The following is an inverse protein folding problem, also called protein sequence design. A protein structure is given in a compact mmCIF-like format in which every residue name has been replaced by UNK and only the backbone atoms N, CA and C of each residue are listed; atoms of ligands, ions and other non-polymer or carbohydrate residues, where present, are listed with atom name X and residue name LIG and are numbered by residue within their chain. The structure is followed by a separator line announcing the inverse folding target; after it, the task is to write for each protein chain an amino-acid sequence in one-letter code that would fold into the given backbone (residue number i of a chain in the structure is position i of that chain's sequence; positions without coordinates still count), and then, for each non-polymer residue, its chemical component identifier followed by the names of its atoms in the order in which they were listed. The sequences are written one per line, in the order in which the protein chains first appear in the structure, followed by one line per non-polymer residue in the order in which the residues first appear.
data_IF_144279662276
#
_entry.id   IF_144279662276
#
_cell.length_a   1.000
_cell.length_b   1.000
_cell.length_c   1.000
_cell.angle_alpha   90.00
_cell.angle_beta   90.00
_cell.angle_gamma   90.00
#
_symmetry.space_group_name_H-M   'P 1'
#
loop_
_entity.id
_entity.type
_entity.pdbx_description
1 polymer ?
#
# COMPACT_ATOMS: atom_id res chain seq x y z
N UNK A 1 14.64 -21.87 23.30
CA UNK A 1 13.02 -22.18 23.15
C UNK A 1 12.91 -23.33 22.64
N UNK A 2 12.03 -24.22 23.54
CA UNK A 2 11.77 -25.71 23.14
C UNK A 2 10.70 -26.08 22.00
N UNK A 3 10.60 -26.99 21.21
CA UNK A 3 9.66 -26.87 19.59
C UNK A 3 8.73 -28.18 20.72
N UNK A 4 7.53 -27.77 20.54
CA UNK A 4 6.36 -28.48 20.86
C UNK A 4 6.29 -29.75 20.45
N UNK A 5 6.13 -30.61 20.85
CA UNK A 5 6.39 -32.34 20.61
C UNK A 5 5.00 -32.85 19.19
N UNK A 6 3.77 -32.14 19.69
CA UNK A 6 2.46 -32.01 18.89
C UNK A 6 2.13 -30.79 18.69
N UNK A 7 1.80 -30.48 17.42
CA UNK A 7 0.59 -29.68 16.76
C UNK A 7 -0.43 -28.74 18.01
N UNK A 8 0.22 -27.42 18.46
CA UNK A 8 -0.54 -26.57 19.30
C UNK A 8 -2.33 -25.87 18.43
N UNK A 9 -2.38 -26.29 17.54
CA UNK A 9 -3.10 -25.59 16.38
C UNK A 9 -4.30 -25.15 16.98
N UNK A 10 -4.42 -24.17 17.49
CA UNK A 10 -6.23 -23.80 18.05
C UNK A 10 -6.73 -23.17 17.05
N UNK A 11 -7.87 -23.55 16.44
CA UNK A 11 -8.66 -22.85 15.58
C UNK A 11 -9.12 -21.57 16.15
N UNK A 12 -9.23 -20.61 14.98
CA UNK A 12 -9.84 -19.27 14.89
C UNK A 12 -10.77 -19.08 15.91
N UNK A 13 -11.33 -18.04 16.74
CA UNK A 13 -12.54 -18.33 17.28
C UNK A 13 -12.97 -17.23 16.56
N UNK A 14 -13.91 -17.30 15.43
CA UNK A 14 -14.76 -16.14 14.67
C UNK A 14 -15.60 -15.44 15.78
N UNK A 15 -15.58 -15.61 16.74
CA UNK A 15 -16.60 -15.04 17.67
C UNK A 15 -16.03 -13.63 18.39
N UNK A 16 -14.83 -13.59 18.26
CA UNK A 16 -13.57 -12.34 18.70
C UNK A 16 -13.62 -11.32 18.27
N UNK A 17 -13.96 -11.21 16.62
CA UNK A 17 -13.86 -10.83 15.84
C UNK A 17 -14.78 -8.88 15.53
N UNK A 18 -13.87 -7.77 15.49
CA UNK A 18 -14.16 -6.67 15.19
C UNK A 18 -15.61 -7.00 13.85
N UNK A 19 -16.57 -6.18 14.49
CA UNK A 19 -17.75 -6.30 13.52
C UNK A 19 -16.94 -6.05 11.74
N UNK A 20 -18.07 -6.58 10.85
CA UNK A 20 -17.30 -6.33 9.40
C UNK A 20 -17.15 -4.76 9.15
N UNK A 21 -16.55 -4.42 8.42
CA UNK A 21 -15.83 -2.71 8.25
C UNK A 21 -16.56 -2.62 6.70
N UNK A 22 -17.92 -1.48 6.75
CA UNK A 22 -18.30 -1.01 5.71
C UNK A 22 -17.60 0.13 5.63
N UNK A 23 -17.09 0.40 4.23
CA UNK A 23 -16.19 1.09 3.97
C UNK A 23 -17.13 2.70 3.04
N UNK A 24 -17.25 3.78 3.84
CA UNK A 24 -17.54 4.51 3.42
C UNK A 24 -17.26 5.29 1.87
N UNK A 25 -17.94 5.64 1.20
CA UNK A 25 -17.20 6.20 -0.40
C UNK A 25 -16.32 7.27 -0.22
N UNK A 26 -16.80 8.04 0.79
CA UNK A 26 -15.36 9.27 0.84
C UNK A 26 -14.10 9.09 1.13
N UNK A 27 -13.88 7.52 2.18
CA UNK A 27 -12.91 7.03 2.57
C UNK A 27 -12.95 6.21 1.32
N UNK A 28 -12.92 5.63 0.31
CA UNK A 28 -12.67 5.00 -0.98
C UNK A 28 -11.96 6.01 -1.64
N UNK A 29 -12.72 7.69 -1.85
CA UNK A 29 -12.19 8.54 -2.53
C UNK A 29 -10.69 8.70 -1.86
N UNK A 30 -10.79 8.77 -0.67
CA UNK A 30 -9.37 9.54 -0.12
C UNK A 30 -8.02 8.25 -0.01
N UNK A 31 -8.76 6.67 -0.09
CA UNK A 31 -7.77 5.83 -0.51
C UNK A 31 -6.92 5.96 -1.53
N UNK A 32 -8.09 6.12 -2.75
CA UNK A 32 -7.94 5.99 -4.30
C UNK A 32 -6.82 7.26 -4.48
N UNK A 33 -6.56 8.23 -4.04
CA UNK A 33 -5.85 9.74 -3.71
C UNK A 33 -4.62 9.50 -3.29
N UNK A 34 -4.24 8.65 -2.33
CA UNK A 34 -3.40 8.38 -1.64
C UNK A 34 -2.03 7.39 -2.54
N UNK A 35 -3.16 5.82 -2.75
CA UNK A 35 -2.67 4.96 -3.65
C UNK A 35 -2.34 5.09 -5.14
N UNK A 36 -2.93 6.16 -5.45
CA UNK A 36 -2.60 6.55 -6.91
C UNK A 36 -3.17 5.28 -8.20
N UNK A 37 -4.23 5.01 -7.64
CA UNK A 37 -5.15 3.88 -7.79
C UNK A 37 -6.85 4.06 -8.16
N UNK A 38 -7.56 3.50 -9.12
CA UNK A 38 -8.59 3.21 -8.58
C UNK A 38 -9.06 1.98 -8.78
N UNK A 39 -10.17 1.78 -7.45
CA UNK A 39 -10.42 0.69 -7.47
C UNK A 39 -11.81 0.58 -6.36
N UNK A 40 -13.03 1.63 -7.27
CA UNK A 40 -14.39 1.78 -7.07
C UNK A 40 -14.99 1.06 -7.77
N UNK A 41 -14.56 0.08 -8.10
CA UNK A 41 -15.18 -1.38 -8.41
C UNK A 41 -16.20 -2.36 -7.55
N UNK A 42 -17.15 -2.45 -7.62
CA UNK A 42 -17.79 -3.57 -6.84
C UNK A 42 -16.64 -4.85 -6.21
N UNK A 43 -16.18 -4.97 -7.33
CA UNK A 43 -15.19 -6.16 -6.92
C UNK A 43 -13.73 -5.42 -6.11
N UNK A 44 -13.85 -4.49 -6.45
CA UNK A 44 -12.09 -3.70 -6.15
C UNK A 44 -12.52 -3.47 -4.33
N UNK A 45 -13.72 -3.06 -4.10
CA UNK A 45 -14.49 -3.01 -2.78
C UNK A 45 -14.55 -4.01 -1.72
N UNK A 46 -14.50 -5.21 -2.55
CA UNK A 46 -15.39 -6.81 -1.85
C UNK A 46 -14.31 -6.76 -1.35
N UNK A 47 -13.13 -6.95 -2.20
CA UNK A 47 -11.60 -7.55 -2.20
C UNK A 47 -11.08 -6.62 -1.11
N UNK A 48 -11.12 -5.41 -0.91
CA UNK A 48 -10.71 -4.65 0.54
C UNK A 48 -11.59 -4.96 1.79
N UNK A 49 -12.30 -4.98 1.82
CA UNK A 49 -13.51 -5.41 2.87
C UNK A 49 -12.96 -6.98 3.22
N UNK A 50 -12.69 -7.59 2.24
CA UNK A 50 -12.39 -9.41 2.67
C UNK A 50 -10.83 -8.94 3.19
N UNK A 51 -9.75 -8.08 2.75
CA UNK A 51 -8.57 -8.18 3.20
C UNK A 51 -8.55 -7.35 4.86
N UNK A 52 -9.19 -6.40 4.64
CA UNK A 52 -9.29 -5.64 6.12
C UNK A 52 -9.95 -7.02 7.24
N UNK A 53 -10.80 -8.02 6.56
CA UNK A 53 -11.58 -8.93 7.66
C UNK A 53 -10.62 -10.22 7.78
N UNK A 54 -9.73 -10.35 7.04
CA UNK A 54 -8.94 -11.46 7.26
C UNK A 54 -7.41 -10.77 8.01
N UNK A 55 -6.98 -9.58 7.93
CA UNK A 55 -5.94 -8.57 9.10
C UNK A 55 -7.08 -8.29 10.36
N UNK A 56 -8.17 -8.26 10.63
CA UNK A 56 -9.06 -8.08 11.81
C UNK A 56 -8.41 -9.73 12.66
N UNK A 57 -8.13 -10.93 11.90
CA UNK A 57 -7.50 -11.66 13.22
C UNK A 57 -6.59 -11.67 13.47
N UNK A 58 -5.73 -10.39 13.70
CA UNK A 58 -4.92 -10.21 14.51
C UNK A 58 -5.04 -9.46 15.32
N UNK A 59 -6.27 -9.06 15.39
CA UNK A 59 -6.45 -8.34 17.08
C UNK A 59 -7.09 -9.20 18.10
N UNK A 60 -6.98 -10.88 18.23
CA UNK A 60 -7.24 -12.20 19.06
C UNK A 60 -5.61 -12.11 19.20
N UNK A 61 -4.75 -11.74 18.76
CA UNK A 61 -3.38 -11.81 19.31
C UNK A 61 -3.11 -11.07 19.93
N UNK A 62 -2.72 -11.01 21.38
CA UNK A 62 -2.55 -10.73 22.60
C UNK A 62 -0.93 -10.10 22.45
N UNK A 63 -0.57 -8.53 22.35
CA UNK A 63 0.85 -7.95 22.19
C UNK A 63 1.23 -7.12 23.34
N UNK A 64 0.56 -7.36 24.06
CA UNK A 64 0.73 -6.58 25.62
C UNK A 64 2.11 -6.75 26.41
N UNK A 65 2.92 -5.38 26.31
CA UNK A 65 4.01 -5.92 26.59
C UNK A 65 5.18 -5.73 25.65
N UNK A 66 5.04 -6.32 24.05
CA UNK A 66 5.31 -6.57 22.95
C UNK A 66 5.72 -5.20 22.58
N UNK A 67 7.29 -4.97 22.40
CA UNK A 67 7.71 -3.58 21.74
C UNK A 67 7.39 -3.85 20.26
N UNK A 68 7.20 -3.11 19.22
CA UNK A 68 6.58 -3.24 17.99
C UNK A 68 8.45 -3.55 17.56
N UNK A 69 8.37 -4.51 16.32
CA UNK A 69 9.84 -4.78 15.55
C UNK A 69 9.84 -3.93 14.37
N UNK A 70 10.81 -2.99 14.35
CA UNK A 70 10.91 -2.33 13.05
C UNK A 70 12.15 -2.68 11.96
N UNK A 71 12.73 -3.54 12.42
CA UNK A 71 14.03 -4.22 11.30
C UNK A 71 13.69 -6.14 11.96
N UNK A 72 14.44 -7.04 11.66
CA UNK A 72 14.54 -7.94 12.24
C UNK A 72 15.98 -8.18 12.66
N UNK A 73 16.91 -7.20 12.45
CA UNK A 73 18.05 -7.15 12.19
C UNK A 73 18.58 -5.77 13.96
N UNK A 74 18.09 -5.65 14.68
CA UNK A 74 17.63 -5.18 15.85
C UNK A 74 18.94 -5.12 16.74
N UNK A 75 20.09 -6.43 17.12
CA UNK A 75 21.10 -6.48 17.42
C UNK A 75 22.48 -5.64 16.86
N UNK A 76 21.80 -5.26 15.28
CA UNK A 76 23.07 -4.54 14.47
C UNK A 76 22.99 -3.44 14.56
N UNK A 77 24.09 -2.80 14.36
CA UNK A 77 24.63 -1.29 14.69
C UNK A 77 24.16 -0.87 13.03
N UNK A 78 23.59 0.35 12.72
CA UNK A 78 23.20 0.82 11.11
C UNK A 78 24.81 1.28 10.70
N UNK A 79 24.72 0.58 9.36
CA UNK A 79 25.79 0.77 8.58
C UNK A 79 26.22 2.11 7.55
N UNK A 80 26.44 2.93 8.42
CA UNK A 80 27.22 4.10 7.41
C UNK A 80 27.56 3.93 6.11
N UNK A 81 27.46 4.85 5.58
CA UNK A 81 28.20 4.69 3.93
C UNK A 81 29.32 6.04 4.11
N UNK A 82 30.59 5.78 3.67
CA UNK A 82 31.24 6.45 3.84
C UNK A 82 31.48 8.10 2.58
N UNK A 83 31.40 9.39 3.05
CA UNK A 83 31.14 10.45 2.30
C UNK A 83 31.84 11.00 1.18
N UNK A 84 32.14 10.04 0.43
CA UNK A 84 32.61 10.05 -0.78
C UNK A 84 31.79 9.91 -1.92
N UNK A 85 32.28 10.74 -2.88
CA UNK A 85 31.66 10.39 -4.42
C UNK A 85 31.21 9.34 -4.90
N UNK A 86 30.82 8.46 -5.66
CA UNK A 86 31.00 7.46 -6.06
C UNK A 86 30.33 7.35 -7.51
N UNK A 87 29.51 8.09 -8.07
CA UNK A 87 28.92 8.36 -8.98
C UNK A 87 29.16 9.67 -10.18
N UNK A 88 28.96 9.62 -11.21
CA UNK A 88 28.66 11.19 -11.85
C UNK A 88 28.44 10.80 -13.74
N UNK A 89 27.93 11.87 -14.29
CA UNK A 89 27.94 11.62 -15.73
C UNK A 89 26.73 10.33 -16.22
N UNK A 90 26.00 9.98 -15.05
CA UNK A 90 25.38 8.74 -15.55
C UNK A 90 24.39 9.23 -16.14
N UNK A 91 23.99 10.90 -16.78
CA UNK A 91 22.52 11.01 -17.38
C UNK A 91 21.70 10.24 -18.61
N UNK A 92 22.80 10.03 -19.46
CA UNK A 92 22.10 9.02 -20.68
C UNK A 92 21.69 7.41 -20.15
N UNK A 93 22.92 6.82 -19.21
CA UNK A 93 22.03 5.41 -18.74
C UNK A 93 20.44 5.63 -17.59
N UNK A 94 20.54 6.83 -17.06
CA UNK A 94 19.52 6.93 -16.56
C UNK A 94 17.92 7.12 -17.18
N UNK A 95 18.23 7.81 -18.22
CA UNK A 95 17.29 8.14 -19.18
C UNK A 95 16.84 7.20 -20.04
N UNK A 96 17.61 6.25 -20.07
CA UNK A 96 17.71 5.01 -21.40
C UNK A 96 15.85 4.31 -20.99
N UNK A 97 15.39 4.58 -20.03
CA UNK A 97 14.54 3.77 -19.60
C UNK A 97 13.26 4.38 -19.86
N UNK A 98 13.15 5.86 -19.83
CA UNK A 98 12.53 6.83 -20.02
C UNK A 98 11.59 6.90 -21.28
N UNK A 99 10.07 7.14 -21.23
CA UNK A 99 8.66 6.77 -22.40
C UNK A 99 9.36 8.24 -23.23
N UNK A 100 9.40 9.22 -22.53
CA UNK A 100 9.94 10.59 -23.34
C UNK A 100 11.05 11.44 -22.07
N UNK A 101 11.48 12.06 -23.12
CA UNK A 101 12.64 13.45 -22.96
C UNK A 101 12.80 14.09 -23.50
N UNK A 102 12.89 15.23 -22.94
CA UNK A 102 13.47 16.84 -23.75
C UNK A 102 14.40 17.01 -23.35
N UNK A 103 15.48 17.47 -23.47
CA UNK A 103 16.93 18.23 -23.39
C UNK A 103 17.42 17.77 -21.91
N UNK A 104 17.26 16.46 -21.98
CA UNK A 104 18.03 15.13 -20.96
C UNK A 104 16.96 15.80 -19.68
N UNK A 105 15.92 15.84 -19.69
CA UNK A 105 14.98 15.87 -18.83
C UNK A 105 13.94 14.90 -18.99
N UNK A 106 13.86 14.39 -17.61
CA UNK A 106 11.80 13.51 -17.56
C UNK A 106 10.74 14.45 -18.41
N UNK A 107 10.45 13.69 -18.92
CA UNK A 107 8.75 14.54 -19.62
C UNK A 107 7.98 13.96 -18.71
N UNK A 108 6.94 14.58 -17.63
CA UNK A 108 5.92 14.47 -17.01
C UNK A 108 4.80 14.72 -18.01
N UNK A 109 3.21 14.36 -17.86
CA UNK A 109 2.37 14.90 -18.48
C UNK A 109 2.34 16.11 -17.31
N UNK A 110 1.76 17.81 -17.62
CA UNK A 110 1.66 18.65 -16.63
C UNK A 110 1.03 18.34 -15.54
N UNK A 111 2.09 18.40 -14.17
CA UNK A 111 1.52 17.28 -13.15
C UNK A 111 1.26 18.49 -12.00
N UNK A 112 0.04 18.71 -12.49
CA UNK A 112 -1.05 18.55 -11.23
C UNK A 112 -2.86 18.75 -10.88
N UNK A 113 -2.94 17.77 -12.11
CA UNK A 113 -4.04 17.59 -12.30
C UNK A 113 -4.90 16.89 -10.94
N UNK A 114 -5.59 17.89 -10.32
CA UNK A 114 -6.40 16.53 -9.24
C UNK A 114 -7.04 15.44 -9.94
N UNK A 115 -7.16 14.40 -9.35
CA UNK A 115 -8.06 13.07 -9.54
C UNK A 115 -9.21 14.21 -9.51
N UNK A 116 -10.41 13.64 -10.96
CA UNK A 116 -11.49 14.27 -11.19
C UNK A 116 -12.20 14.06 -9.75
N UNK A 117 -13.06 15.40 -9.43
CA UNK A 117 -13.88 15.59 -8.44
C UNK A 117 -15.20 13.79 -8.76
N UNK A 118 -15.43 13.81 -7.62
CA UNK A 118 -16.77 13.00 -7.10
C UNK A 118 -17.64 12.75 -8.24
N UNK A 119 -18.49 13.82 -8.55
CA UNK A 119 -19.02 14.41 -9.66
C UNK A 119 -18.16 14.05 -11.13
N UNK A 120 -17.03 14.56 -12.02
CA UNK A 120 -16.42 14.42 -12.67
C UNK A 120 -16.20 12.79 -12.73
N UNK A 121 -15.59 11.64 -11.94
CA UNK A 121 -15.68 10.36 -12.19
C UNK A 121 -16.63 10.00 -12.74
N UNK A 122 -17.76 10.22 -11.75
CA UNK A 122 -19.14 10.11 -11.92
C UNK A 122 -19.79 10.02 -13.53
N UNK A 123 -19.38 11.02 -14.13
CA UNK A 123 -19.58 11.40 -15.03
C UNK A 123 -19.29 10.26 -16.35
N UNK A 124 -17.66 10.45 -16.11
CA UNK A 124 -16.67 9.47 -16.83
C UNK A 124 -17.04 8.40 -17.15
N UNK A 125 -17.58 7.84 -15.71
CA UNK A 125 -18.02 6.43 -15.36
C UNK A 125 -19.26 6.06 -16.53
N UNK A 126 -20.19 6.91 -16.86
CA UNK A 126 -21.30 6.73 -17.21
C UNK A 126 -20.97 6.72 -18.57
N UNK A 127 -20.20 7.68 -19.29
CA UNK A 127 -19.62 7.68 -20.96
C UNK A 127 -19.14 6.42 -21.53
N UNK A 128 -18.40 5.72 -20.35
CA UNK A 128 -17.76 4.06 -20.55
C UNK A 128 -18.73 2.88 -20.44
N UNK A 129 -19.81 3.10 -20.17
CA UNK A 129 -20.86 2.22 -20.31
C UNK A 129 -21.42 2.08 -21.63
N UNK A 130 -21.74 3.33 -22.27
CA UNK A 130 -22.14 3.43 -23.74
C UNK A 130 -21.51 2.80 -24.94
#
# INVERSE_FOLDING_TARGET
MSVPEAATWNQYQRTQLPPPVHIPADLVDQLERLALVDFRSKQGLACLEEAIRFADQLHAVDTSGVEPMDSVLEDRSLNLREDAVTEGDCAEELLELSKYTIEEYFVAPPGNIPLPTREERATILKHSEL
#
